data_IF_019021836231
#
_entry.id   IF_019021836231
#
_cell.length_a   1.000
_cell.length_b   1.000
_cell.length_c   1.000
_cell.angle_alpha   90.00
_cell.angle_beta   90.00
_cell.angle_gamma   90.00
#
_symmetry.space_group_name_H-M   'P 1'
#
loop_
_entity.id
_entity.type
_entity.pdbx_description
1 polymer ?
#
# COMPACT_ATOMS: atom_id res chain seq x y z
N UNK A 1 -54.53 -11.96 15.80
CA UNK A 1 -55.04 -13.01 16.14
C UNK A 1 -54.57 -14.20 15.12
N UNK A 2 -53.92 -15.07 16.08
CA UNK A 2 -53.46 -16.72 15.27
C UNK A 2 -53.79 -17.44 16.66
N UNK A 3 -54.76 -18.09 16.28
CA UNK A 3 -55.29 -18.93 17.24
C UNK A 3 -54.39 -20.20 17.15
N UNK A 4 -54.37 -21.05 18.25
CA UNK A 4 -53.17 -22.18 18.88
C UNK A 4 -53.64 -23.27 17.32
N UNK A 5 -52.33 -23.62 17.43
CA UNK A 5 -52.71 -25.59 17.00
C UNK A 5 -51.32 -26.06 15.92
N UNK A 6 -50.10 -25.93 16.06
CA UNK A 6 -49.62 -26.93 14.77
C UNK A 6 -47.96 -27.61 15.81
N UNK A 7 -47.66 -28.55 15.47
CA UNK A 7 -46.34 -28.86 16.38
C UNK A 7 -45.18 -28.72 15.29
N UNK A 8 -44.67 -27.37 15.60
CA UNK A 8 -43.57 -27.44 14.59
C UNK A 8 -43.05 -25.95 14.65
N UNK A 9 -41.91 -25.27 15.95
CA UNK A 9 -41.95 -23.89 16.27
C UNK A 9 -41.75 -23.41 15.12
N UNK A 10 -43.16 -22.67 14.80
CA UNK A 10 -43.01 -21.62 13.95
C UNK A 10 -42.42 -20.50 14.36
N UNK A 11 -41.42 -20.39 13.33
CA UNK A 11 -40.66 -18.73 14.24
C UNK A 11 -41.10 -17.54 13.24
N UNK A 12 -41.62 -17.09 14.70
CA UNK A 12 -42.48 -16.04 13.68
C UNK A 12 -41.61 -14.44 13.80
N UNK A 13 -41.56 -13.91 13.01
CA UNK A 13 -40.24 -12.91 12.43
C UNK A 13 -41.62 -11.45 12.03
N UNK A 14 -40.82 -10.44 12.59
CA UNK A 14 -41.62 -9.42 12.61
C UNK A 14 -41.22 -7.99 11.79
N UNK A 15 -41.45 -7.44 10.96
CA UNK A 15 -40.73 -6.70 10.32
C UNK A 15 -40.64 -5.55 11.08
N UNK A 16 -39.45 -5.00 11.22
CA UNK A 16 -39.17 -3.42 11.32
C UNK A 16 -40.36 -2.30 11.10
N UNK A 17 -40.46 -1.48 11.69
CA UNK A 17 -41.21 -0.10 11.02
C UNK A 17 -40.76 0.02 9.16
N UNK A 18 -39.69 0.40 9.45
CA UNK A 18 -38.71 0.49 8.13
C UNK A 18 -38.99 -0.36 7.05
N UNK A 19 -38.84 -1.82 7.44
CA UNK A 19 -39.03 -2.73 7.07
C UNK A 19 -40.33 -2.89 5.99
N UNK A 20 -41.69 -2.77 7.26
CA UNK A 20 -43.05 -2.72 6.85
C UNK A 20 -43.37 -1.59 5.66
N UNK A 21 -42.52 0.03 5.99
CA UNK A 21 -42.52 0.74 4.77
C UNK A 21 -41.86 0.62 3.95
N UNK A 22 -41.36 -0.18 3.69
CA UNK A 22 -40.23 -0.42 2.28
C UNK A 22 -41.14 -1.85 1.52
N UNK A 23 -41.38 -2.40 2.21
CA UNK A 23 -41.99 -4.18 1.75
C UNK A 23 -43.53 -4.16 1.53
N UNK A 24 -44.35 -3.59 3.02
CA UNK A 24 -45.61 -3.40 2.36
C UNK A 24 -46.38 -2.30 2.63
N UNK A 25 -45.97 -1.46 1.75
CA UNK A 25 -46.16 0.44 1.92
C UNK A 25 -46.86 0.60 3.06
N UNK A 26 -46.24 0.40 4.12
CA UNK A 26 -46.80 1.34 5.57
C UNK A 26 -46.28 2.62 5.80
N UNK A 27 -46.87 3.39 6.28
CA UNK A 27 -46.42 4.69 6.51
C UNK A 27 -44.83 4.90 6.77
N UNK A 28 -44.38 5.78 6.36
CA UNK A 28 -42.89 6.11 6.57
C UNK A 28 -42.79 6.25 8.21
N UNK A 29 -41.76 5.57 8.66
CA UNK A 29 -41.40 5.75 10.14
C UNK A 29 -40.77 7.00 10.23
N UNK A 30 -41.17 7.96 11.48
CA UNK A 30 -40.85 9.56 11.79
C UNK A 30 -39.25 9.09 11.39
N UNK A 31 -38.95 10.17 11.12
CA UNK A 31 -37.39 10.90 11.08
C UNK A 31 -37.10 10.81 13.05
N UNK A 32 -35.73 10.10 12.79
CA UNK A 32 -34.73 9.96 14.13
C UNK A 32 -34.34 11.48 13.80
N UNK A 33 -34.32 12.08 15.05
CA UNK A 33 -33.45 13.19 15.29
C UNK A 33 -31.88 13.04 15.19
N UNK A 34 -31.55 13.58 14.15
CA UNK A 34 -29.89 13.71 14.36
C UNK A 34 -29.43 14.63 15.43
N UNK A 35 -28.87 13.70 15.87
CA UNK A 35 -28.11 13.82 17.92
C UNK A 35 -26.46 14.09 17.14
N UNK A 36 -25.93 15.66 17.74
CA UNK A 36 -24.65 16.21 17.87
C UNK A 36 -23.74 14.65 18.68
N UNK A 37 -22.49 14.64 18.32
CA UNK A 37 -21.77 13.92 18.91
C UNK A 37 -21.35 14.63 20.14
N UNK A 38 -20.42 14.27 21.16
CA UNK A 38 -20.13 14.61 22.96
C UNK A 38 -18.73 14.37 22.83
N UNK A 39 -18.44 15.47 22.61
CA UNK A 39 -16.82 15.22 22.63
C UNK A 39 -16.31 15.72 24.05
N UNK A 40 -15.48 14.77 24.86
CA UNK A 40 -14.94 14.88 26.37
C UNK A 40 -13.89 15.24 26.09
N UNK A 41 -13.10 16.19 26.96
CA UNK A 41 -12.15 16.48 27.66
C UNK A 41 -11.06 15.44 27.89
N UNK A 42 -11.43 13.89 28.27
CA UNK A 42 -10.90 12.55 28.04
C UNK A 42 -9.94 12.41 26.65
N UNK A 43 -10.54 12.94 25.46
CA UNK A 43 -10.62 12.39 24.22
C UNK A 43 -11.69 11.26 23.93
N UNK A 44 -12.47 11.03 24.69
CA UNK A 44 -13.60 10.12 24.89
C UNK A 44 -14.41 11.00 23.54
N UNK A 45 -15.12 10.22 22.32
CA UNK A 45 -16.08 10.88 21.86
C UNK A 45 -17.43 10.23 21.72
N UNK A 46 -18.79 10.04 22.54
CA UNK A 46 -19.70 10.14 22.55
C UNK A 46 -20.51 9.96 21.26
N UNK A 47 -21.23 8.64 20.88
CA UNK A 47 -21.63 9.07 19.29
C UNK A 47 -23.20 8.66 20.02
N UNK A 48 -23.93 9.24 20.12
CA UNK A 48 -25.45 8.32 20.24
C UNK A 48 -26.20 7.68 18.78
N UNK A 49 -27.30 7.11 19.26
CA UNK A 49 -27.79 5.94 18.25
C UNK A 49 -28.13 6.89 16.74
N UNK A 50 -29.02 8.35 17.47
CA UNK A 50 -29.21 9.18 16.61
C UNK A 50 -28.73 9.99 15.73
N UNK A 51 -27.54 9.91 16.03
CA UNK A 51 -26.17 10.60 15.69
C UNK A 51 -26.20 9.59 13.90
N UNK A 52 -25.54 10.98 13.10
CA UNK A 52 -25.61 10.69 11.47
C UNK A 52 -24.88 9.60 11.03
N UNK A 53 -25.61 8.78 10.14
CA UNK A 53 -24.04 7.62 9.43
C UNK A 53 -22.94 8.42 9.18
N UNK A 54 -22.64 9.33 8.53
CA UNK A 54 -22.02 10.07 7.86
C UNK A 54 -20.86 10.69 9.23
N UNK A 55 -20.93 10.84 10.55
CA UNK A 55 -20.65 11.43 11.57
C UNK A 55 -19.69 10.04 12.02
N UNK A 56 -20.61 8.85 12.32
CA UNK A 56 -20.21 7.36 12.65
C UNK A 56 -19.43 6.68 11.50
N UNK A 57 -19.35 6.73 10.50
CA UNK A 57 -18.42 6.58 9.22
C UNK A 57 -17.44 7.48 9.69
N UNK A 58 -17.12 8.86 10.32
CA UNK A 58 -15.86 9.77 9.66
C UNK A 58 -15.39 8.94 11.10
N UNK A 59 -15.63 9.12 12.02
CA UNK A 59 -15.12 8.47 13.75
C UNK A 59 -14.41 7.60 13.44
N UNK A 60 -15.49 6.38 12.70
CA UNK A 60 -14.33 5.24 12.39
C UNK A 60 -13.24 5.37 11.86
N UNK A 61 -13.19 6.33 11.31
CA UNK A 61 -11.54 6.67 9.96
C UNK A 61 -10.54 7.48 10.87
N UNK A 62 -11.37 8.39 12.22
CA UNK A 62 -10.06 8.99 12.66
C UNK A 62 -9.92 8.74 14.33
N UNK A 63 -10.62 7.95 15.28
CA UNK A 63 -11.08 7.53 16.32
C UNK A 63 -10.82 6.09 16.45
N UNK A 64 -10.37 5.41 17.62
CA UNK A 64 -10.62 4.12 18.13
C UNK A 64 -12.24 3.93 18.81
N UNK A 65 -12.68 2.30 17.83
CA UNK A 65 -14.02 2.18 18.98
C UNK A 65 -13.71 1.06 20.06
N UNK A 66 -13.97 2.12 21.06
CA UNK A 66 -13.56 1.08 22.14
C UNK A 66 -14.94 0.57 22.81
N UNK A 67 -15.83 0.99 22.72
CA UNK A 67 -17.79 0.32 23.03
C UNK A 67 -18.38 0.48 22.37
N UNK A 68 -19.49 -0.43 21.27
CA UNK A 68 -20.58 -0.48 20.71
C UNK A 68 -21.57 -1.02 21.20
N UNK A 69 -22.90 -0.71 21.11
CA UNK A 69 -23.68 -0.97 22.12
C UNK A 69 -25.02 -0.06 21.96
N UNK A 70 -25.68 0.59 22.97
CA UNK A 70 -27.17 1.07 22.96
C UNK A 70 -26.60 3.20 22.47
N UNK A 71 -24.61 2.89 23.12
CA UNK A 71 -24.55 4.08 22.96
C UNK A 71 -23.03 3.73 22.14
N UNK A 72 -22.17 4.36 21.04
CA UNK A 72 -21.28 3.98 20.50
C UNK A 72 -20.16 4.95 21.55
N UNK A 73 -18.74 4.12 22.15
CA UNK A 73 -17.99 5.24 22.22
C UNK A 73 -17.01 5.17 21.53
N UNK A 74 -16.04 6.54 20.97
CA UNK A 74 -14.88 6.24 20.09
C UNK A 74 -13.61 6.92 21.38
N UNK A 75 -12.07 6.85 21.25
CA UNK A 75 -11.61 7.80 21.48
C UNK A 75 -10.21 8.00 20.99
N UNK A 76 -10.02 9.42 20.56
CA UNK A 76 -9.07 10.22 20.32
C UNK A 76 -7.75 9.46 20.40
N UNK A 77 -6.51 9.16 19.95
CA UNK A 77 -5.67 8.33 20.12
C UNK A 77 -4.35 9.33 19.15
N UNK A 78 -3.46 9.53 19.51
CA UNK A 78 -2.25 9.55 18.83
C UNK A 78 -1.69 9.16 17.24
N UNK A 79 -1.89 7.53 17.84
CA UNK A 79 -1.89 6.54 16.50
C UNK A 79 -2.90 6.92 15.81
N UNK A 80 -4.00 7.16 15.95
CA UNK A 80 -5.43 6.79 15.17
C UNK A 80 -5.50 8.56 14.20
N UNK A 81 -4.91 9.50 14.81
CA UNK A 81 -4.90 10.52 14.11
C UNK A 81 -3.63 10.59 13.24
N UNK A 82 -2.17 9.85 13.78
CA UNK A 82 -1.72 9.58 12.72
C UNK A 82 -2.09 8.50 11.35
N UNK A 83 -2.43 7.84 11.42
CA UNK A 83 -3.34 6.87 10.50
C UNK A 83 -4.15 7.60 9.31
N UNK A 84 -4.87 8.55 10.07
CA UNK A 84 -6.06 9.19 9.42
C UNK A 84 -5.03 10.59 8.65
N UNK A 85 -3.58 10.63 9.22
CA UNK A 85 -2.68 11.70 8.57
C UNK A 85 -2.28 10.49 7.23
N UNK A 86 -1.68 9.86 6.78
CA UNK A 86 -1.21 8.68 6.36
C UNK A 86 -2.22 8.32 5.28
N UNK A 87 -3.68 9.09 5.44
CA UNK A 87 -4.95 8.17 4.41
C UNK A 87 -4.99 9.82 4.18
N UNK A 88 -4.20 10.71 4.06
CA UNK A 88 -4.19 12.46 3.96
C UNK A 88 -5.62 12.76 4.50
N UNK A 89 -5.56 13.11 5.67
CA UNK A 89 -6.96 13.42 6.52
C UNK A 89 -6.15 14.35 7.48
N UNK A 90 -5.98 15.50 7.31
CA UNK A 90 -5.07 16.45 7.91
C UNK A 90 -6.54 16.78 8.99
N UNK A 91 -5.49 16.99 10.05
CA UNK A 91 -5.54 17.27 11.78
C UNK A 91 -6.46 18.40 11.48
N UNK A 92 -6.57 19.39 11.11
CA UNK A 92 -7.63 20.78 10.99
C UNK A 92 -8.71 19.97 10.57
N UNK A 93 -9.00 19.31 9.42
CA UNK A 93 -9.91 18.58 8.76
C UNK A 93 -10.69 17.77 10.17
N UNK A 94 -10.05 16.84 10.32
CA UNK A 94 -10.89 16.29 11.87
C UNK A 94 -11.22 17.29 12.66
N UNK A 95 -10.76 18.80 12.93
CA UNK A 95 -11.10 19.40 14.02
C UNK A 95 -12.31 20.18 13.66
N UNK A 96 -12.30 20.40 12.06
CA UNK A 96 -13.58 21.25 12.18
C UNK A 96 -14.74 19.83 12.29
N UNK A 97 -14.11 18.84 11.30
CA UNK A 97 -15.75 17.89 11.31
C UNK A 97 -15.91 17.12 12.82
N UNK A 98 -15.10 17.54 13.58
CA UNK A 98 -15.27 17.43 15.45
C UNK A 98 -16.48 18.64 15.63
N UNK A 99 -15.93 19.90 15.76
CA UNK A 99 -17.22 20.63 15.69
C UNK A 99 -18.15 21.51 14.89
N UNK A 100 -18.22 20.67 13.53
CA UNK A 100 -19.37 20.47 13.15
C UNK A 100 -20.81 19.54 13.37
N UNK A 101 -20.01 18.72 13.78
CA UNK A 101 -20.84 17.50 14.51
C UNK A 101 -21.34 17.67 16.34
N UNK A 102 -20.75 18.19 16.40
CA UNK A 102 -20.78 18.71 17.83
C UNK A 102 -21.90 19.41 18.49
N UNK A 103 -21.97 20.57 17.22
CA UNK A 103 -22.98 21.84 17.44
C UNK A 103 -22.27 22.67 18.42
N UNK A 104 -20.77 22.87 18.49
CA UNK A 104 -20.21 23.45 20.02
C UNK A 104 -18.86 23.58 20.01
N UNK A 105 -18.34 24.44 20.41
CA UNK A 105 -16.84 25.16 20.44
C UNK A 105 -16.43 23.47 21.38
N UNK A 106 -15.62 22.73 20.91
CA UNK A 106 -14.55 21.47 21.42
C UNK A 106 -13.69 22.47 22.58
N UNK A 107 -13.60 21.17 23.59
CA UNK A 107 -12.54 21.84 24.95
C UNK A 107 -11.06 22.03 24.20
N UNK A 108 -10.50 23.07 24.52
CA UNK A 108 -9.20 23.54 24.23
C UNK A 108 -8.13 22.46 24.29
N UNK A 109 -8.41 21.63 25.06
CA UNK A 109 -7.35 20.62 25.28
C UNK A 109 -6.94 19.82 23.92
N UNK A 110 -8.13 19.43 23.90
CA UNK A 110 -8.49 18.72 22.39
C UNK A 110 -8.21 19.49 21.11
N UNK A 111 -8.74 20.66 20.99
CA UNK A 111 -8.11 21.40 19.65
C UNK A 111 -6.23 21.25 19.44
N UNK A 112 -5.89 21.84 20.51
CA UNK A 112 -4.21 22.20 21.14
C UNK A 112 -3.87 20.58 20.83
N UNK A 113 -4.22 19.84 21.59
CA UNK A 113 -3.24 18.29 21.04
C UNK A 113 -3.76 17.71 19.80
N UNK A 114 -4.29 18.04 19.09
CA UNK A 114 -4.73 17.19 17.81
C UNK A 114 -4.24 17.95 17.12
N UNK A 115 -3.63 19.28 16.93
CA UNK A 115 -3.14 20.15 15.94
C UNK A 115 -1.75 19.52 16.04
N UNK A 116 -1.01 19.36 18.12
CA UNK A 116 -0.14 19.10 18.04
C UNK A 116 0.62 17.48 17.35
N UNK A 117 -0.68 16.71 17.19
CA UNK A 117 -0.31 15.33 16.88
C UNK A 117 -0.39 15.89 14.96
N UNK A 118 -1.47 16.33 14.64
CA UNK A 118 -0.77 17.02 13.20
C UNK A 118 0.47 17.34 12.75
N UNK A 119 0.90 18.17 13.57
CA UNK A 119 1.89 19.00 13.39
C UNK A 119 3.62 17.96 13.39
N UNK A 120 3.40 17.28 13.83
CA UNK A 120 4.13 16.15 13.97
C UNK A 120 4.16 14.94 12.53
N UNK A 121 3.11 15.07 11.95
CA UNK A 121 3.35 14.01 11.01
C UNK A 121 3.91 14.29 9.52
N UNK A 122 4.13 15.81 9.71
CA UNK A 122 5.14 16.46 8.39
C UNK A 122 6.55 16.32 8.66
N UNK A 123 6.75 16.30 9.58
CA UNK A 123 8.93 16.53 10.11
C UNK A 123 9.54 15.61 9.78
N UNK A 124 8.83 14.28 9.02
CA UNK A 124 10.09 13.40 8.29
C UNK A 124 9.01 12.74 7.06
N UNK A 125 9.67 12.78 6.55
CA UNK A 125 9.16 12.42 4.51
C UNK A 125 9.98 11.82 3.78
N UNK A 126 9.06 10.07 3.71
CA UNK A 126 9.73 9.01 2.48
C UNK A 126 9.31 9.00 1.41
N UNK A 127 9.49 9.75 0.51
CA UNK A 127 9.50 9.15 -1.38
C UNK A 127 10.21 8.51 -2.05
N UNK A 128 9.64 7.70 -2.67
CA UNK A 128 10.71 7.49 -3.87
C UNK A 128 11.15 8.39 -4.88
N UNK A 129 12.11 8.65 -5.47
CA UNK A 129 12.67 9.38 -6.52
C UNK A 129 13.73 9.62 -7.08
N UNK A 130 13.58 9.77 -8.81
CA UNK A 130 15.24 9.50 -9.84
C UNK A 130 15.66 10.61 -8.91
N UNK A 131 17.04 10.78 -9.42
CA UNK A 131 18.22 11.24 -9.16
C UNK A 131 19.20 12.33 -10.18
N UNK A 132 19.23 12.81 -10.40
CA UNK A 132 20.29 13.27 -11.70
C UNK A 132 21.40 13.63 -11.33
N UNK A 133 22.47 12.78 -11.22
CA UNK A 133 23.82 13.23 -10.22
C UNK A 133 24.88 13.42 -11.12
N UNK A 134 25.97 14.46 -11.75
CA UNK A 134 26.60 14.83 -12.48
C UNK A 134 27.75 15.03 -11.80
N UNK A 135 29.04 14.41 -12.38
CA UNK A 135 30.50 14.36 -11.81
C UNK A 135 30.74 15.38 -10.55
N UNK A 136 30.26 16.89 -11.20
CA UNK A 136 30.87 18.62 -10.74
C UNK A 136 29.85 19.19 -10.47
N UNK A 137 29.61 19.95 -9.77
CA UNK A 137 28.95 21.47 -10.46
C UNK A 137 28.93 22.31 -11.57
N UNK A 138 30.12 21.86 -12.16
CA UNK A 138 29.95 23.09 -13.81
C UNK A 138 29.44 22.04 -14.80
N UNK A 139 29.48 21.06 -14.80
CA UNK A 139 28.24 19.79 -15.16
C UNK A 139 26.73 20.21 -15.73
N UNK A 140 26.75 20.52 -13.78
CA UNK A 140 25.19 20.28 -13.61
C UNK A 140 24.54 21.93 -14.16
N UNK A 141 25.30 23.00 -13.88
CA UNK A 141 25.28 23.88 -14.32
C UNK A 141 24.94 24.20 -16.13
N UNK A 142 25.84 23.52 -16.51
CA UNK A 142 25.90 23.58 -18.29
C UNK A 142 24.64 22.71 -18.58
N UNK A 143 24.05 22.07 -18.10
CA UNK A 143 23.36 21.01 -18.42
C UNK A 143 22.20 21.71 -18.18
N UNK A 144 21.44 22.68 -16.88
CA UNK A 144 20.65 23.66 -16.65
C UNK A 144 20.29 24.74 -17.75
N UNK A 145 21.50 25.27 -18.05
CA UNK A 145 21.35 25.99 -19.24
C UNK A 145 20.96 25.68 -20.92
N UNK A 146 20.12 24.03 -21.17
CA UNK A 146 20.29 24.17 -22.41
C UNK A 146 18.60 23.72 -22.16
N UNK A 147 18.02 24.87 -22.73
CA UNK A 147 16.42 24.94 -22.57
C UNK A 147 15.96 23.53 -23.41
N UNK A 148 16.17 22.76 -23.88
CA UNK A 148 15.92 21.81 -24.55
C UNK A 148 16.03 20.11 -23.64
N UNK A 149 16.40 20.39 -22.81
CA UNK A 149 16.30 19.52 -21.01
C UNK A 149 15.49 19.72 -20.07
N UNK A 150 14.73 20.97 -20.14
CA UNK A 150 13.62 21.50 -19.39
C UNK A 150 14.60 21.50 -17.65
N UNK A 151 15.08 21.31 -17.38
CA UNK A 151 16.21 20.97 -16.23
C UNK A 151 16.01 22.85 -15.34
N UNK A 152 16.03 23.50 -16.07
CA UNK A 152 16.00 24.97 -15.59
C UNK A 152 14.98 25.26 -14.04
N UNK A 153 14.15 24.79 -14.36
CA UNK A 153 12.79 25.19 -14.03
C UNK A 153 13.10 24.19 -12.36
N UNK A 154 14.04 23.22 -12.29
CA UNK A 154 13.84 22.02 -11.10
C UNK A 154 14.81 22.62 -9.89
N UNK A 155 14.35 22.80 -9.12
CA UNK A 155 15.07 23.29 -8.00
C UNK A 155 16.27 22.58 -7.53
N UNK A 156 17.94 22.14 -7.23
CA UNK A 156 18.75 21.28 -7.23
C UNK A 156 18.54 20.93 -5.46
N UNK A 157 18.61 19.96 -5.34
CA UNK A 157 18.88 19.27 -3.96
C UNK A 157 20.26 19.74 -3.57
N UNK A 158 21.78 19.55 -4.60
CA UNK A 158 22.89 20.05 -4.18
C UNK A 158 23.23 20.42 -5.36
N UNK A 159 24.49 20.93 -5.43
CA UNK A 159 24.70 21.37 -6.55
C UNK A 159 25.22 20.64 -7.89
N UNK A 160 25.68 18.87 -7.35
CA UNK A 160 25.58 17.98 -7.84
C UNK A 160 24.42 17.32 -8.25
N UNK A 161 23.26 17.43 -7.54
CA UNK A 161 22.38 16.53 -7.49
C UNK A 161 20.39 17.25 -7.84
N UNK A 162 20.11 16.76 -8.47
CA UNK A 162 18.94 17.52 -9.37
C UNK A 162 17.83 16.18 -9.01
N UNK A 163 16.67 16.56 -8.44
CA UNK A 163 15.40 15.20 -8.15
C UNK A 163 14.66 15.84 -9.66
N UNK A 164 14.76 14.33 -10.31
CA UNK A 164 13.66 14.44 -11.52
C UNK A 164 12.51 14.02 -11.66
N UNK A 165 11.33 14.17 -11.79
CA UNK A 165 9.56 13.56 -11.96
C UNK A 165 10.20 12.24 -12.32
N UNK A 166 9.50 11.07 -12.08
CA UNK A 166 9.55 10.00 -12.20
C UNK A 166 9.29 9.90 -13.78
N UNK A 167 8.16 10.24 -13.81
CA UNK A 167 7.35 9.84 -15.67
C UNK A 167 8.06 10.82 -16.40
N UNK A 168 8.84 11.91 -16.10
CA UNK A 168 10.28 12.19 -17.03
C UNK A 168 11.30 11.91 -17.24
N UNK A 169 12.21 10.87 -16.26
CA UNK A 169 12.96 10.40 -16.52
C UNK A 169 13.72 10.15 -17.56
N UNK A 170 12.79 9.08 -17.88
CA UNK A 170 13.13 8.67 -19.15
C UNK A 170 13.31 9.07 -20.56
N UNK A 171 12.34 10.32 -21.19
CA UNK A 171 12.44 10.85 -21.83
C UNK A 171 13.64 11.82 -21.39
N UNK A 172 14.24 12.38 -20.15
CA UNK A 172 15.35 13.16 -20.10
C UNK A 172 16.44 12.70 -20.28
N UNK A 173 16.18 10.66 -19.60
CA UNK A 173 17.85 10.61 -20.19
C UNK A 173 18.04 10.02 -21.93
N UNK A 174 16.94 9.81 -22.47
CA UNK A 174 16.96 10.02 -23.70
C UNK A 174 17.51 11.20 -24.39
N UNK A 175 17.14 12.22 -23.91
CA UNK A 175 17.80 13.65 -24.69
C UNK A 175 18.80 13.95 -24.43
N UNK A 176 19.59 13.23 -22.80
CA UNK A 176 20.69 13.85 -22.06
C UNK A 176 21.75 12.77 -23.32
N UNK A 177 21.36 11.74 -23.61
CA UNK A 177 22.04 10.71 -24.68
C UNK A 177 22.06 11.51 -26.23
N UNK A 178 20.58 12.05 -26.84
CA UNK A 178 21.02 12.59 -27.69
C UNK A 178 21.40 13.95 -28.20
N UNK A 179 21.93 14.53 -26.95
CA UNK A 179 22.69 15.71 -26.47
C UNK A 179 24.27 15.30 -26.25
N UNK A 180 24.43 14.27 -26.38
CA UNK A 180 25.97 14.24 -26.27
C UNK A 180 26.24 13.62 -24.99
N UNK A 181 25.65 13.66 -24.23
CA UNK A 181 26.10 13.29 -22.53
C UNK A 181 25.99 11.33 -22.45
N UNK A 182 26.92 10.94 -21.88
CA UNK A 182 26.90 9.42 -21.49
C UNK A 182 26.24 9.44 -19.94
N UNK A 183 24.68 8.66 -20.32
CA UNK A 183 24.38 8.90 -19.51
C UNK A 183 24.40 6.77 -18.80
N UNK A 184 24.73 7.16 -17.19
CA UNK A 184 24.75 5.86 -16.74
C UNK A 184 23.82 5.26 -15.84
N UNK A 185 22.81 4.58 -16.47
CA UNK A 185 21.44 4.58 -15.76
C UNK A 185 21.63 3.30 -14.77
N UNK A 186 21.53 3.79 -13.61
CA UNK A 186 21.61 2.48 -12.41
C UNK A 186 20.22 2.28 -11.79
N UNK A 187 18.90 2.81 -12.32
CA UNK A 187 17.74 2.87 -11.91
C UNK A 187 17.71 0.91 -12.06
N UNK A 188 17.68 0.54 -11.31
CA UNK A 188 16.53 -0.77 -11.00
C UNK A 188 15.24 -0.57 -10.97
N UNK A 189 14.67 -0.44 -12.16
CA UNK A 189 13.49 -0.43 -12.20
C UNK A 189 12.59 -2.14 -11.75
N UNK A 190 11.89 -1.47 -10.29
CA UNK A 190 11.37 -2.89 -10.20
C UNK A 190 10.11 -3.37 -10.96
N UNK A 191 9.65 -2.41 -11.29
CA UNK A 191 8.52 -2.48 -12.23
C UNK A 191 8.67 -3.07 -13.48
N UNK A 192 9.64 -2.79 -13.98
CA UNK A 192 10.12 -3.62 -15.88
C UNK A 192 10.32 -5.41 -15.62
N UNK A 193 9.29 -5.62 -16.42
CA UNK A 193 9.31 -7.07 -16.68
C UNK A 193 10.69 -7.86 -16.96
N UNK A 194 11.06 -8.93 -16.05
CA UNK A 194 12.33 -9.73 -16.54
C UNK A 194 11.91 -9.82 -17.99
N UNK A 195 13.23 -9.72 -18.72
CA UNK A 195 12.69 -10.15 -19.63
C UNK A 195 13.32 -11.71 -20.26
N UNK A 196 12.72 -12.63 -20.95
CA UNK A 196 13.17 -13.74 -20.96
C UNK A 196 14.03 -14.53 -20.86
N UNK A 197 15.14 -13.95 -21.29
CA UNK A 197 16.82 -14.30 -20.35
C UNK A 197 16.77 -14.41 -19.03
N UNK A 198 16.20 -12.97 -18.30
CA UNK A 198 16.25 -12.99 -16.70
C UNK A 198 15.39 -14.56 -16.44
N UNK A 199 14.19 -14.03 -16.77
CA UNK A 199 13.03 -15.46 -16.86
C UNK A 199 14.08 -17.07 -16.84
N UNK A 200 14.40 -17.33 -18.16
CA UNK A 200 15.36 -18.15 -18.10
C UNK A 200 16.22 -18.47 -16.84
N UNK A 201 17.53 -17.66 -16.61
CA UNK A 201 18.18 -17.62 -15.51
C UNK A 201 17.56 -18.13 -14.01
N UNK A 202 16.24 -17.23 -13.90
CA UNK A 202 16.29 -17.37 -12.83
C UNK A 202 15.03 -19.18 -12.79
N UNK A 203 14.06 -19.61 -13.30
CA UNK A 203 13.66 -20.61 -13.70
C UNK A 203 14.69 -21.92 -13.88
N UNK A 204 15.79 -21.87 -14.57
CA UNK A 204 17.04 -22.26 -14.75
C UNK A 204 17.53 -22.60 -12.94
N UNK A 205 18.21 -21.70 -13.18
CA UNK A 205 18.71 -21.81 -11.20
C UNK A 205 17.80 -22.99 -10.46
N UNK A 206 16.42 -22.12 -10.43
CA UNK A 206 15.38 -22.87 -9.02
C UNK A 206 15.38 -24.49 -9.79
N UNK A 207 15.05 -24.96 -10.88
CA UNK A 207 15.23 -26.39 -11.69
C UNK A 207 16.74 -27.04 -11.71
N UNK A 208 17.85 -26.49 -11.58
CA UNK A 208 19.20 -26.97 -11.05
C UNK A 208 19.44 -26.94 -9.42
N UNK A 209 18.48 -25.82 -8.98
CA UNK A 209 19.31 -26.08 -7.57
C UNK A 209 18.31 -27.10 -6.98
N UNK A 210 17.01 -27.39 -7.13
CA UNK A 210 16.01 -28.30 -6.72
C UNK A 210 16.63 -30.15 -7.21
N UNK A 211 16.97 -30.13 -8.29
CA UNK A 211 17.62 -31.34 -9.20
C UNK A 211 19.07 -31.67 -7.89
N UNK A 212 19.69 -30.83 -7.92
CA UNK A 212 21.08 -30.72 -7.25
C UNK A 212 20.73 -31.69 -5.57
N UNK A 213 19.79 -30.86 -4.83
CA UNK A 213 19.56 -31.32 -4.29
C UNK A 213 18.66 -32.70 -3.75
N UNK A 214 18.01 -32.72 -4.57
CA UNK A 214 17.60 -34.49 -4.63
C UNK A 214 19.12 -35.49 -5.43
N UNK A 215 20.16 -34.98 -5.83
CA UNK A 215 21.12 -35.90 -6.79
C UNK A 215 22.13 -35.92 -5.18
N UNK A 216 21.95 -35.32 -3.90
CA UNK A 216 23.02 -34.93 -3.48
C UNK A 216 22.35 -35.46 -1.77
N UNK A 217 21.11 -35.97 -1.95
CA UNK A 217 20.38 -35.76 -0.91
C UNK A 217 19.88 -34.93 0.51
N UNK A 218 20.35 -33.27 0.01
CA UNK A 218 20.61 -32.40 0.99
C UNK A 218 18.79 -31.71 1.01
N UNK A 219 18.66 -31.22 1.67
CA UNK A 219 16.86 -30.76 2.63
C UNK A 219 16.85 -29.09 0.82
N UNK A 220 15.83 -29.61 0.48
CA UNK A 220 15.72 -27.82 -0.15
C UNK A 220 15.02 -27.55 0.41
N UNK A 221 15.22 -26.16 -0.10
CA UNK A 221 14.40 -24.86 0.27
C UNK A 221 13.12 -24.28 -0.40
N UNK A 222 13.45 -25.26 -1.52
CA UNK A 222 12.13 -24.65 -2.58
C UNK A 222 11.60 -25.68 -2.26
N UNK A 223 10.54 -25.79 -2.36
CA UNK A 223 8.94 -26.65 -2.48
C UNK A 223 8.94 -26.94 -3.57
N UNK A 224 8.03 -27.90 -3.47
CA UNK A 224 7.51 -28.54 -5.13
C UNK A 224 6.19 -27.91 -5.91
N UNK A 225 5.29 -27.13 -4.90
CA UNK A 225 4.22 -26.28 -5.20
C UNK A 225 4.98 -24.95 -5.68
N UNK A 226 5.85 -24.57 -4.37
CA UNK A 226 6.44 -22.90 -5.29
C UNK A 226 7.41 -23.33 -6.51
N UNK A 227 7.84 -24.50 -6.90
CA UNK A 227 8.45 -24.53 -7.69
C UNK A 227 7.25 -24.44 -9.32
N UNK A 228 6.33 -25.27 -8.83
CA UNK A 228 5.16 -25.91 -10.23
C UNK A 228 4.85 -23.69 -10.38
N UNK A 229 4.34 -23.24 -8.90
CA UNK A 229 3.85 -22.11 -9.05
C UNK A 229 4.87 -21.09 -10.25
N UNK A 230 6.34 -21.73 -9.97
CA UNK A 230 6.64 -20.51 -10.54
C UNK A 230 6.93 -20.50 -12.44
N UNK A 231 6.91 -21.81 -12.24
CA UNK A 231 6.68 -22.62 -13.95
C UNK A 231 5.52 -22.37 -14.80
N UNK A 232 4.16 -22.06 -14.11
CA UNK A 232 3.26 -21.50 -14.43
C UNK A 232 2.94 -19.85 -14.59
N UNK A 233 3.58 -19.23 -13.77
CA UNK A 233 4.65 -17.33 -14.54
C UNK A 233 4.81 -17.09 -15.21
N UNK A 234 5.79 -17.91 -16.04
CA UNK A 234 6.60 -18.02 -16.98
C UNK A 234 5.94 -18.71 -18.27
N UNK A 235 6.16 -17.99 -19.28
CA UNK A 235 5.72 -18.48 -20.99
C UNK A 235 6.75 -19.62 -21.21
N UNK A 236 6.14 -20.90 -21.74
CA UNK A 236 6.48 -22.38 -21.57
C UNK A 236 7.99 -22.36 -22.22
N UNK A 237 8.19 -21.78 -23.68
CA UNK A 237 9.08 -21.99 -24.00
C UNK A 237 9.92 -21.68 -22.95
N UNK A 238 10.38 -20.57 -22.19
CA UNK A 238 10.65 -20.29 -21.45
C UNK A 238 11.33 -21.26 -20.11
N UNK A 239 10.33 -21.96 -19.73
CA UNK A 239 10.43 -23.25 -18.63
C UNK A 239 11.24 -24.09 -19.52
N UNK A 240 10.95 -24.16 -20.58
CA UNK A 240 11.63 -25.71 -21.49
C UNK A 240 12.71 -25.49 -21.93
N UNK A 241 13.66 -23.82 -21.97
CA UNK A 241 15.12 -23.93 -22.42
C UNK A 241 15.07 -23.46 -20.80
N UNK A 242 15.11 -23.33 -20.03
CA UNK A 242 15.25 -23.09 -18.68
C UNK A 242 15.67 -24.71 -17.96
N UNK A 243 15.20 -25.77 -18.20
CA UNK A 243 15.14 -27.12 -18.06
C UNK A 243 16.30 -27.44 -18.71
N UNK A 244 16.54 -27.71 -19.89
CA UNK A 244 17.52 -28.18 -20.36
C UNK A 244 18.94 -27.31 -20.08
N UNK A 245 18.65 -26.14 -19.66
CA UNK A 245 19.96 -25.47 -19.09
C UNK A 245 20.36 -25.73 -18.09
N UNK A 246 19.37 -26.20 -16.85
CA UNK A 246 19.48 -26.67 -15.77
C UNK A 246 20.42 -28.23 -15.36
N UNK A 247 19.54 -28.87 -16.71
CA UNK A 247 20.20 -30.53 -16.54
C UNK A 247 21.56 -30.35 -17.29
N UNK A 248 21.97 -29.54 -18.07
CA UNK A 248 23.24 -29.24 -18.85
C UNK A 248 24.35 -29.09 -17.75
N UNK A 249 23.74 -28.21 -16.82
CA UNK A 249 24.75 -26.88 -15.74
C UNK A 249 24.78 -28.67 -14.50
N UNK A 250 23.91 -29.15 -14.12
CA UNK A 250 23.87 -30.32 -13.19
C UNK A 250 25.74 -31.26 -13.85
N UNK A 251 24.64 -31.76 -15.19
CA UNK A 251 25.92 -32.76 -15.59
C UNK A 251 27.13 -32.23 -15.73
N UNK A 252 27.51 -30.90 -16.05
CA UNK A 252 28.60 -30.12 -16.27
C UNK A 252 29.49 -30.26 -14.46
N UNK A 253 28.53 -29.87 -13.77
CA UNK A 253 29.05 -29.84 -12.25
C UNK A 253 29.70 -31.25 -12.14
N UNK A 254 28.86 -32.23 -12.09
CA UNK A 254 29.29 -33.57 -11.76
C UNK A 254 30.54 -34.37 -12.54
N UNK A 255 30.39 -33.84 -13.99
CA UNK A 255 31.12 -34.35 -14.40
C UNK A 255 32.50 -33.35 -13.74
N UNK A 256 32.95 -32.47 -13.30
CA UNK A 256 33.72 -31.42 -12.32
C UNK A 256 34.27 -32.00 -11.69
N UNK A 257 33.21 -32.73 -10.83
CA UNK A 257 33.59 -33.11 -9.82
C UNK A 257 34.39 -34.29 -9.33
N UNK A 258 33.40 -35.37 -10.19
CA UNK A 258 34.70 -37.03 -10.93
C UNK A 258 35.85 -36.61 -11.43
N UNK A 259 36.23 -35.87 -12.48
CA UNK A 259 37.49 -35.61 -12.68
C UNK A 259 38.59 -34.94 -11.49
N UNK A 260 38.04 -34.03 -10.76
CA UNK A 260 38.66 -33.41 -9.07
C UNK A 260 38.96 -34.88 -8.23
N UNK A 261 37.92 -35.69 -8.47
CA UNK A 261 38.51 -36.67 -7.52
C UNK A 261 39.52 -37.68 -8.12
N UNK A 262 39.66 -37.80 -9.43
CA UNK A 262 40.67 -38.82 -10.14
C UNK A 262 41.95 -38.35 -10.50
N UNK A 263 42.10 -36.98 -10.01
CA UNK A 263 43.87 -36.54 -10.18
C UNK A 263 44.49 -36.33 -8.37
N UNK A 264 43.32 -36.52 -7.30
CA UNK A 264 43.87 -36.97 -6.13
C UNK A 264 43.96 -38.10 -5.56
#
# INVERSE_FOLDING_TARGET
DCGADAPGGCDVVRLTQLGAHLVADAPAPPDMPNLPLIVQSTFEIICPPGASLYARFQLGRVAELQQSGTVTIFRLTRRAVLAAAERGIAAQDVLRFLEEQSHGALPPSIAYTLLEWGGQTEQVRLEHAVLLQTVDPIVMAQLRQQKTLGLGAIEPMTPTLLRVPDGDADDLAEQLRRAGWGVRDERIDPQLPLDDRDLKAVVGAALAYTRMCAELDLPCEISPALLQRLCRLVPARVVEAADQSAAQAVSQIRERIASQREED
#
